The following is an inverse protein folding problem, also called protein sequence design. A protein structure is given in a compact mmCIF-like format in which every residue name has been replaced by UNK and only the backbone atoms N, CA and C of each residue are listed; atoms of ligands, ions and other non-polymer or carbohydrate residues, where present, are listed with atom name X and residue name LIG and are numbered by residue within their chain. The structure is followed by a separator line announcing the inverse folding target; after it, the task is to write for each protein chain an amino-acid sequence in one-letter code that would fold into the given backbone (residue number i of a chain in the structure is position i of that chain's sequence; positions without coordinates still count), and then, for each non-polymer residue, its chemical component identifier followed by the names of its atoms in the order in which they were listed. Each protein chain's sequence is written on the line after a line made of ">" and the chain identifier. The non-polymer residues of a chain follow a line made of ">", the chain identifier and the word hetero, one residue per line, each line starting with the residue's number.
data_IF_337512659315
#
_entry.id   IF_337512659315
#
_cell.length_a   1.000
_cell.length_b   1.000
_cell.length_c   1.000
_cell.angle_alpha   90.00
_cell.angle_beta   90.00
_cell.angle_gamma   90.00
#
_symmetry.space_group_name_H-M   'P 1'
#
loop_
_entity.id
_entity.type
_entity.pdbx_description
1 polymer ?
#
# COMPACT_ATOMS: atom_id res chain seq x y z
N UNK A 1 9.78 24.02 -4.79
CA UNK A 1 10.68 23.17 -5.66
C UNK A 1 10.52 21.90 -5.53
N UNK A 2 9.91 21.17 -6.93
CA UNK A 2 9.69 19.83 -7.07
C UNK A 2 10.93 19.63 -6.67
N UNK A 3 10.93 18.24 -5.70
CA UNK A 3 11.84 16.84 -5.25
C UNK A 3 11.91 16.25 -6.71
N UNK A 4 13.24 16.50 -7.31
CA UNK A 4 13.21 15.25 -8.37
C UNK A 4 13.15 14.01 -8.67
N UNK A 5 12.59 13.37 -6.91
CA UNK A 5 12.56 11.83 -6.30
C UNK A 5 11.37 11.93 -6.07
N UNK A 6 10.39 10.91 -6.89
CA UNK A 6 9.26 10.63 -6.26
C UNK A 6 9.50 9.81 -5.25
N UNK A 7 8.63 10.08 -4.38
CA UNK A 7 8.62 9.26 -2.94
C UNK A 7 7.39 8.33 -2.48
N UNK A 8 7.33 7.35 -1.91
CA UNK A 8 6.48 6.94 -1.71
C UNK A 8 6.55 6.56 -0.07
N UNK A 9 5.28 7.17 0.47
CA UNK A 9 5.50 6.85 2.06
C UNK A 9 4.32 5.89 2.53
N UNK A 10 4.33 5.14 3.61
CA UNK A 10 3.62 4.59 4.48
C UNK A 10 3.58 4.68 5.80
N UNK A 11 2.44 5.44 6.10
CA UNK A 11 2.07 5.83 7.74
C UNK A 11 1.19 5.40 8.59
N UNK A 12 1.51 4.66 9.03
CA UNK A 12 0.61 4.39 10.57
C UNK A 12 -0.55 5.46 10.60
N UNK A 13 -1.82 5.12 10.55
CA UNK A 13 -2.86 5.63 11.82
C UNK A 13 -2.39 5.15 12.75
N UNK A 14 -1.64 5.42 14.06
CA UNK A 14 -1.87 5.51 15.27
C UNK A 14 -2.75 5.85 15.76
N UNK A 15 -3.72 5.36 16.07
CA UNK A 15 -5.40 4.82 17.04
C UNK A 15 -4.48 3.72 17.96
N UNK A 16 -4.31 3.90 18.42
CA UNK A 16 -3.69 2.89 19.51
C UNK A 16 -4.78 1.65 19.76
N UNK A 17 -3.75 0.05 19.53
CA UNK A 17 -4.97 -0.99 20.19
C UNK A 17 -4.84 -1.54 18.86
N UNK A 18 -3.69 -2.10 18.55
CA UNK A 18 -4.10 -3.59 17.63
C UNK A 18 -4.66 -4.56 17.68
N UNK A 19 -5.60 -5.13 17.09
CA UNK A 19 -6.40 -6.41 17.78
C UNK A 19 -6.78 -7.11 16.26
N UNK A 20 -6.42 -8.41 16.17
CA UNK A 20 -7.16 -9.39 15.01
C UNK A 20 -7.85 -8.86 14.50
N UNK A 21 -9.10 -8.81 14.84
CA UNK A 21 -10.62 -9.42 14.95
C UNK A 21 -11.28 -9.20 13.68
N UNK A 22 -11.26 -7.70 12.92
CA UNK A 22 -11.65 -7.50 12.27
C UNK A 22 -10.60 -6.84 10.71
N UNK A 23 -11.04 -6.67 10.03
CA UNK A 23 -10.53 -5.97 8.41
C UNK A 23 -10.01 -4.30 9.07
N UNK A 24 -8.80 -4.05 8.92
CA UNK A 24 -8.23 -2.84 9.55
C UNK A 24 -7.53 -2.03 8.82
N UNK A 25 -7.94 -0.89 8.26
CA UNK A 25 -7.07 -0.02 7.67
C UNK A 25 -5.69 0.42 8.68
N UNK A 26 -4.31 -0.03 7.93
CA UNK A 26 -3.49 0.27 9.11
C UNK A 26 -2.45 1.30 8.52
N UNK A 27 -2.05 1.13 7.55
CA UNK A 27 -1.42 2.41 6.70
C UNK A 27 -2.04 2.81 6.27
N UNK A 28 -1.62 4.22 5.67
CA UNK A 28 -1.84 5.60 5.01
C UNK A 28 -1.01 5.72 3.88
N UNK A 29 -1.03 5.25 2.95
CA UNK A 29 0.10 5.49 1.65
C UNK A 29 -0.17 6.90 0.87
N UNK A 30 1.62 7.87 0.98
CA UNK A 30 1.29 9.40 0.68
C UNK A 30 1.98 8.94 -0.45
N UNK A 31 1.56 9.70 -1.51
CA UNK A 31 2.50 9.83 -3.02
C UNK A 31 3.05 11.39 -2.86
N UNK A 32 4.65 11.72 -2.82
CA UNK A 32 5.81 12.57 -2.96
C UNK A 32 5.46 13.46 -1.32
N UNK A 33 4.83 14.57 -1.88
CA UNK A 33 4.55 15.70 -0.61
C UNK A 33 2.82 15.83 -1.06
N UNK A 34 1.80 14.91 -0.77
CA UNK A 34 0.60 15.52 -1.31
C UNK A 34 0.02 15.55 0.28
N UNK A 35 -0.92 15.92 0.74
CA UNK A 35 -1.37 16.55 1.68
C UNK A 35 -1.79 15.40 2.37
N UNK A 36 -3.24 15.18 1.47
CA UNK A 36 -4.13 13.72 1.23
C UNK A 36 -3.71 11.82 1.19
N UNK A 37 -3.60 11.04 1.67
CA UNK A 37 -3.00 9.64 1.40
C UNK A 37 -3.92 9.37 -0.39
N UNK A 38 -2.91 9.27 -0.81
CA UNK A 38 -3.27 7.96 -2.25
C UNK A 38 -4.25 7.00 -2.06
N UNK A 39 -4.22 6.53 -0.73
CA UNK A 39 -4.42 5.42 -0.80
C UNK A 39 -4.34 4.65 0.20
N UNK A 40 -4.86 3.55 0.96
CA UNK A 40 -4.81 2.65 2.42
C UNK A 40 -4.64 1.11 2.29
N UNK A 41 -3.36 0.66 2.74
CA UNK A 41 -3.23 -0.75 2.84
C UNK A 41 -4.48 -1.51 4.51
N UNK A 42 -4.83 -2.34 3.85
CA UNK A 42 -5.71 -3.32 4.87
C UNK A 42 -5.33 -4.68 4.93
N UNK A 43 -5.65 -5.17 5.88
CA UNK A 43 -5.16 -6.14 6.26
C UNK A 43 -6.79 -6.42 7.11
N UNK A 44 -7.29 -7.69 6.50
CA UNK A 44 -8.31 -8.83 6.20
C UNK A 44 -7.94 -10.20 7.29
N UNK A 45 -8.72 -9.88 8.30
CA UNK A 45 -7.91 -11.45 9.23
C UNK A 45 -8.66 -12.57 8.60
N UNK A 46 -8.02 -13.84 9.29
CA UNK A 46 -8.44 -15.31 8.30
C UNK A 46 -9.97 -15.20 8.61
N UNK A 47 -10.35 -16.33 7.63
CA UNK A 47 -11.93 -16.61 8.10
C UNK A 47 -11.54 -18.18 7.61
N UNK A 48 -12.84 -19.05 8.10
CA UNK A 48 -12.62 -20.28 7.65
C UNK A 48 -12.46 -20.61 6.31
N UNK A 49 -11.60 -21.08 6.15
CA UNK A 49 -11.60 -21.46 4.35
C UNK A 49 -10.77 -20.27 3.55
N UNK A 50 -10.51 -19.25 4.33
CA UNK A 50 -10.06 -18.08 3.66
C UNK A 50 -8.63 -17.68 4.34
N UNK A 51 -7.68 -17.45 3.76
CA UNK A 51 -6.61 -17.16 4.00
C UNK A 51 -6.30 -15.26 4.81
N UNK A 52 -5.77 -15.06 5.71
CA UNK A 52 -5.57 -13.85 5.95
C UNK A 52 -4.63 -12.98 5.13
N UNK A 53 -5.07 -11.59 4.83
CA UNK A 53 -4.69 -11.22 3.29
C UNK A 53 -4.69 -9.75 3.62
N UNK A 54 -3.26 -8.84 3.02
CA UNK A 54 -3.31 -7.61 3.04
C UNK A 54 -4.07 -7.05 1.52
N UNK A 55 -4.66 -6.26 1.50
CA UNK A 55 -4.78 -4.98 0.11
C UNK A 55 -4.71 -3.80 0.30
N UNK A 56 -4.43 -3.21 -1.11
CA UNK A 56 -4.53 -2.16 -1.14
C UNK A 56 -5.80 -1.15 -2.00
N UNK A 57 -6.47 -0.07 -1.34
CA UNK A 57 -7.78 0.38 -1.48
C UNK A 57 -6.87 1.73 -2.15
N UNK A 58 -7.78 2.46 -3.54
CA UNK A 58 -7.52 3.96 -3.24
C UNK A 58 -8.30 4.94 -2.14
N UNK A 59 -7.80 6.32 -1.96
CA UNK A 59 -8.21 6.74 -1.30
C UNK A 59 -9.71 7.12 -1.55
N UNK A 60 -10.32 7.20 -2.60
CA UNK A 60 -11.68 6.97 -2.96
C UNK A 60 -12.43 5.63 -2.74
N UNK A 61 -11.60 5.02 -2.10
CA UNK A 61 -12.75 3.81 -1.92
C UNK A 61 -12.77 2.62 -2.88
N UNK A 62 -12.30 2.82 -4.36
CA UNK A 62 -11.84 1.67 -5.13
C UNK A 62 -10.87 0.73 -5.03
N UNK A 63 -10.83 -0.59 -4.77
CA UNK A 63 -9.81 -1.21 -5.10
C UNK A 63 -8.80 -1.74 -6.01
N UNK A 64 -7.84 -1.88 -5.61
CA UNK A 64 -6.93 -1.95 -6.92
C UNK A 64 -6.78 -3.28 -7.29
N UNK A 65 -7.41 -3.97 -6.81
CA UNK A 65 -6.79 -5.65 -7.03
C UNK A 65 -5.48 -5.95 -6.50
N UNK A 66 -4.64 -5.03 -6.14
CA UNK A 66 -3.53 -5.74 -5.17
C UNK A 66 -3.80 -6.03 -3.93
N UNK A 67 -3.29 -7.43 -3.76
CA UNK A 67 -3.07 -8.05 -2.62
C UNK A 67 -2.11 -9.13 -2.50
N UNK A 68 -1.97 -9.84 -0.93
CA UNK A 68 -0.83 -10.64 -0.59
C UNK A 68 -1.17 -11.15 0.28
N UNK A 69 -1.67 -12.39 0.34
CA UNK A 69 -1.43 -13.06 1.41
C UNK A 69 0.04 -13.70 2.20
N UNK A 70 1.37 -13.38 1.80
CA UNK A 70 2.45 -13.78 2.16
C UNK A 70 2.77 -12.45 2.96
N UNK A 71 2.65 -11.20 3.01
CA UNK A 71 2.80 -10.44 4.12
C UNK A 71 2.68 -8.67 3.73
N UNK A 72 2.87 -7.97 4.78
CA UNK A 72 2.57 -6.97 4.40
C UNK A 72 3.89 -6.30 3.42
N UNK A 73 4.66 -6.58 3.85
CA UNK A 73 6.34 -6.10 2.80
C UNK A 73 6.14 -6.25 1.32
N UNK A 74 5.21 -7.55 1.09
CA UNK A 74 5.18 -7.88 -0.45
C UNK A 74 3.96 -7.30 -0.79
N UNK A 75 3.14 -7.13 -0.18
CA UNK A 75 1.93 -5.82 -0.80
C UNK A 75 2.56 -4.38 -1.16
N UNK A 76 3.26 -4.16 -0.11
CA UNK A 76 4.49 -2.54 -0.39
C UNK A 76 4.92 -2.48 -1.55
N UNK A 77 5.89 -3.23 -1.87
CA UNK A 77 6.53 -3.35 -2.79
C UNK A 77 5.92 -3.78 -4.24
N UNK A 78 4.23 -4.56 -4.51
CA UNK A 78 3.79 -4.23 -5.52
C UNK A 78 3.12 -2.52 -5.34
N UNK A 79 2.70 -2.34 -4.45
CA UNK A 79 2.54 -0.92 -4.69
C UNK A 79 2.92 -0.15 -4.53
N UNK A 80 4.72 -0.30 -4.76
CA UNK A 80 5.81 0.68 -5.02
C UNK A 80 6.11 0.64 -6.82
N UNK A 81 5.71 -0.98 -6.91
CA UNK A 81 5.49 -0.70 -9.13
C UNK A 81 4.41 -0.30 -8.86
N UNK A 82 3.10 -0.50 -8.91
CA UNK A 82 1.99 0.23 -9.32
C UNK A 82 2.22 1.69 -9.37
N UNK A 83 3.08 2.60 -8.81
CA UNK A 83 3.15 4.01 -8.80
C UNK A 83 4.24 4.38 -9.52
N UNK A 84 5.39 3.32 -9.75
CA UNK A 84 6.65 3.56 -10.02
C UNK A 84 6.67 2.90 -11.40
N UNK A 85 5.91 1.84 -12.26
CA UNK A 85 5.93 1.55 -13.38
C UNK A 85 6.96 2.18 -14.44
N UNK A 86 6.36 3.35 -14.59
CA UNK A 86 7.25 3.95 -15.48
C UNK A 86 8.89 4.51 -15.44
N UNK A 87 9.37 4.41 -13.70
CA UNK A 87 10.83 4.69 -13.56
C UNK A 87 11.57 3.23 -13.48
N UNK A 88 11.04 2.46 -13.46
CA UNK A 88 11.33 0.91 -13.19
C UNK A 88 11.61 0.46 -14.64
N UNK A 89 10.17 0.41 -15.66
CA UNK A 89 10.51 0.27 -16.98
C UNK A 89 11.81 1.32 -17.04
N UNK A 90 12.46 2.68 -17.05
CA UNK A 90 13.33 3.71 -17.22
C UNK A 90 14.53 2.73 -17.04
N UNK A 91 14.85 2.32 -15.68
CA UNK A 91 15.73 1.36 -15.06
C UNK A 91 16.34 0.76 -16.06
N UNK A 92 15.64 -0.49 -16.39
CA UNK A 92 15.35 -1.64 -16.91
C UNK A 92 16.64 -1.84 -18.42
N UNK A 93 15.65 -0.50 -18.96
CA UNK A 93 16.23 -0.51 -20.12
C UNK A 93 17.62 0.38 -20.14
N UNK A 94 18.68 1.11 -19.29
CA UNK A 94 19.35 1.53 -18.74
C UNK A 94 20.54 0.75 -18.63
N UNK A 95 20.61 -0.90 -18.22
CA UNK A 95 21.22 -1.68 -17.32
C UNK A 95 21.94 -2.60 -18.62
#
# INVERSE_FOLDING_TARGET
>A
MSSPFRLLRFRSDAAEGWSFAEARRLLAVHLDDLAEPVGYVWHHAAEPGVPARWSYVLADGRPTGLQSTASRHDLENRILEYYFEDLIADQRHTA
#
